data_IF_376946015385
#
_entry.id   IF_376946015385
#
_cell.length_a   1.000
_cell.length_b   1.000
_cell.length_c   1.000
_cell.angle_alpha   90.00
_cell.angle_beta   90.00
_cell.angle_gamma   90.00
#
_symmetry.space_group_name_H-M   'P 1'
#
loop_
_entity.id
_entity.type
_entity.pdbx_description
1 polymer ?
#
# COMPACT_ATOMS: atom_id res chain seq x y z
N UNK A 1 0.73 12.02 -22.57
CA UNK A 1 0.34 11.56 -21.41
C UNK A 1 0.13 9.89 -21.90
N UNK A 2 1.43 9.01 -20.79
CA UNK A 2 1.10 7.46 -21.17
C UNK A 2 -0.36 6.74 -20.67
N UNK A 3 -0.60 6.25 -21.56
CA UNK A 3 -1.92 5.61 -21.58
C UNK A 3 -1.65 5.06 -19.64
N UNK A 4 -3.35 4.08 -19.41
CA UNK A 4 -3.48 3.70 -18.07
C UNK A 4 -2.62 2.19 -18.32
N UNK A 5 -3.04 1.34 -19.21
CA UNK A 5 -1.98 -0.01 -19.52
C UNK A 5 -0.86 0.27 -20.06
N UNK A 6 -0.45 1.44 -20.20
CA UNK A 6 1.43 2.20 -19.97
C UNK A 6 1.75 1.73 -18.33
N UNK A 7 0.96 2.94 -17.89
CA UNK A 7 1.20 3.08 -16.38
C UNK A 7 1.34 2.45 -15.54
N UNK A 8 0.57 1.06 -15.36
CA UNK A 8 -0.08 0.07 -14.71
C UNK A 8 0.96 -0.96 -15.16
N UNK A 9 1.47 -1.29 -16.53
CA UNK A 9 2.48 -2.45 -17.06
C UNK A 9 3.96 -2.10 -16.72
N UNK A 10 4.08 -0.65 -16.41
CA UNK A 10 5.75 -0.20 -15.82
C UNK A 10 5.79 -0.64 -14.70
N UNK A 11 7.12 -2.21 -15.29
CA UNK A 11 7.52 -2.63 -13.46
C UNK A 11 8.40 -2.13 -13.60
N UNK A 12 8.26 -1.26 -12.56
CA UNK A 12 9.42 -0.32 -11.52
C UNK A 12 10.45 -1.60 -10.76
N UNK A 13 11.48 -1.81 -10.85
CA UNK A 13 12.44 -2.37 -10.25
C UNK A 13 13.47 -1.19 -9.44
N UNK A 14 13.37 -1.70 -8.26
CA UNK A 14 14.80 -0.97 -6.98
C UNK A 14 15.72 -1.61 -7.10
N UNK A 15 16.92 -1.28 -7.40
CA UNK A 15 18.06 -1.93 -8.00
C UNK A 15 18.13 -1.83 -6.44
N UNK A 16 18.62 -3.42 -5.65
CA UNK A 16 19.37 -3.52 -4.27
C UNK A 16 20.79 -3.53 -4.22
N UNK A 17 21.88 -3.16 -3.42
CA UNK A 17 22.98 -3.16 -3.80
C UNK A 17 23.49 -4.78 -3.53
N UNK A 18 23.34 -5.56 -3.57
CA UNK A 18 23.22 -6.92 -3.76
C UNK A 18 22.88 -7.38 -5.56
N UNK A 19 22.34 -6.68 -6.68
CA UNK A 19 21.98 -6.19 -7.90
C UNK A 19 20.27 -7.16 -8.12
N UNK A 20 19.83 -7.75 -7.21
CA UNK A 20 18.44 -7.73 -7.10
C UNK A 20 17.28 -6.64 -7.44
N UNK A 21 16.85 -7.15 -8.60
CA UNK A 21 15.59 -6.19 -8.98
C UNK A 21 14.51 -6.34 -8.13
N UNK A 22 13.97 -5.14 -7.21
CA UNK A 22 12.54 -5.62 -6.33
C UNK A 22 11.59 -4.76 -7.19
N UNK A 23 10.47 -5.79 -7.70
CA UNK A 23 9.19 -4.96 -8.12
C UNK A 23 8.64 -4.22 -7.24
N UNK A 24 8.57 -2.45 -7.67
CA UNK A 24 7.53 -1.48 -6.41
C UNK A 24 6.49 -2.24 -6.98
N UNK A 25 5.86 -2.66 -5.50
CA UNK A 25 4.31 -3.16 -5.76
C UNK A 25 3.54 -1.69 -6.12
N UNK A 26 2.01 -2.72 -6.60
CA UNK A 26 1.52 -1.59 -7.36
C UNK A 26 0.80 -0.40 -6.23
N UNK A 27 0.57 -0.76 -5.14
CA UNK A 27 -0.12 0.59 -4.35
C UNK A 27 0.79 1.51 -4.02
N UNK A 28 2.35 1.13 -4.23
CA UNK A 28 3.32 2.46 -3.59
C UNK A 28 3.07 2.59 -5.25
N UNK A 29 3.45 2.10 -6.25
CA UNK A 29 3.07 3.13 -7.56
C UNK A 29 2.21 4.27 -7.40
N UNK A 30 0.83 3.60 -7.37
CA UNK A 30 -0.44 4.01 -7.40
C UNK A 30 -0.28 5.39 -6.44
N UNK A 31 0.28 5.19 -5.50
CA UNK A 31 0.19 6.76 -4.07
C UNK A 31 1.09 7.54 -4.82
N UNK A 32 2.08 7.13 -5.69
CA UNK A 32 3.19 8.08 -6.22
C UNK A 32 2.43 8.67 -7.35
N UNK A 33 1.73 7.81 -8.12
CA UNK A 33 1.43 8.47 -9.62
C UNK A 33 -0.19 9.34 -8.80
N UNK A 34 -0.82 8.88 -7.86
CA UNK A 34 -1.96 9.77 -7.40
C UNK A 34 -1.32 11.36 -6.89
N UNK A 35 -0.29 10.74 -6.35
CA UNK A 35 0.49 12.37 -5.73
C UNK A 35 0.84 13.26 -6.70
N UNK A 36 1.21 12.70 -7.59
CA UNK A 36 1.49 13.48 -8.99
C UNK A 36 0.51 14.51 -9.38
N UNK A 37 -0.98 13.57 -9.73
CA UNK A 37 -2.70 14.49 -9.59
C UNK A 37 -2.51 15.41 -8.89
N UNK A 38 -2.61 14.95 -7.47
CA UNK A 38 -3.07 15.76 -6.65
C UNK A 38 -1.91 17.11 -6.04
N UNK A 39 -0.67 16.76 -6.67
CA UNK A 39 0.18 18.02 -6.57
C UNK A 39 -0.33 18.94 -8.15
N UNK A 40 -0.79 18.75 -8.93
CA UNK A 40 -1.01 19.49 -10.01
C UNK A 40 -2.44 19.67 -9.91
N UNK A 41 -3.17 19.20 -8.96
CA UNK A 41 -4.42 19.69 -8.63
C UNK A 41 -4.50 20.49 -7.39
N UNK A 42 -3.45 21.10 -7.13
CA UNK A 42 -3.26 21.73 -5.62
C UNK A 42 -4.09 20.74 -4.55
N UNK A 43 -4.57 20.08 -4.43
CA UNK A 43 -5.34 18.79 -3.13
C UNK A 43 -5.44 17.51 -3.54
N UNK A 44 -5.26 17.07 -1.82
CA UNK A 44 -4.97 15.60 -1.64
C UNK A 44 -3.96 15.20 -1.28
N UNK A 45 -3.71 14.58 -0.29
CA UNK A 45 -2.05 13.38 -0.66
C UNK A 45 -2.39 12.07 -0.02
N UNK A 46 -1.78 11.27 -0.39
CA UNK A 46 -1.73 9.80 -0.73
C UNK A 46 -0.49 9.40 0.30
N UNK A 47 -0.68 8.75 1.15
CA UNK A 47 0.41 7.46 1.74
C UNK A 47 0.16 5.91 0.97
N UNK A 48 0.99 5.29 1.23
CA UNK A 48 0.73 3.74 1.29
C UNK A 48 1.93 3.38 2.21
N UNK A 49 1.20 2.10 2.65
CA UNK A 49 1.54 1.11 3.69
C UNK A 49 1.76 0.28 3.03
N UNK A 50 2.86 -0.97 3.75
CA UNK A 50 3.46 -2.38 2.80
C UNK A 50 2.46 -3.10 2.85
N UNK A 51 2.83 -3.76 1.40
CA UNK A 51 1.11 -4.64 0.90
C UNK A 51 0.86 -5.75 2.07
N UNK A 52 -0.54 -5.81 1.94
CA UNK A 52 -0.61 -7.18 3.18
C UNK A 52 0.09 -8.59 2.89
N UNK A 53 0.59 -8.59 1.55
CA UNK A 53 0.82 -9.99 1.41
C UNK A 53 2.63 -9.79 1.86
N UNK A 54 3.39 -8.81 2.21
CA UNK A 54 4.44 -8.53 3.13
C UNK A 54 4.28 -9.17 4.26
N UNK A 55 3.38 -9.07 5.08
CA UNK A 55 2.85 -9.66 6.16
C UNK A 55 3.11 -11.08 6.28
N UNK A 56 2.34 -11.99 5.76
CA UNK A 56 2.08 -13.24 5.21
C UNK A 56 3.10 -13.82 4.79
N UNK A 57 4.56 -13.34 4.58
CA UNK A 57 6.03 -14.19 4.72
C UNK A 57 6.65 -14.83 5.50
N UNK A 58 6.44 -15.51 6.43
CA UNK A 58 7.85 -15.88 7.60
C UNK A 58 8.72 -15.72 6.80
N UNK A 59 9.84 -14.86 6.86
CA UNK A 59 11.45 -14.71 6.62
C UNK A 59 11.84 -16.06 7.64
N UNK A 60 13.38 -16.82 7.23
CA UNK A 60 13.51 -17.93 7.78
C UNK A 60 13.60 -17.33 9.41
N UNK A 61 13.87 -18.48 10.00
CA UNK A 61 13.58 -18.33 11.65
C UNK A 61 15.08 -17.69 12.10
N UNK A 62 15.64 -18.31 11.58
CA UNK A 62 17.91 -17.57 11.59
C UNK A 62 17.22 -15.99 11.24
N UNK A 63 16.83 -15.61 10.50
CA UNK A 63 16.64 -14.30 9.83
C UNK A 63 15.60 -13.14 10.60
N UNK A 64 14.51 -14.14 10.58
CA UNK A 64 13.47 -13.27 11.59
C UNK A 64 13.05 -14.04 13.06
N UNK A 65 13.59 -14.12 13.54
CA UNK A 65 12.45 -15.10 15.07
C UNK A 65 11.44 -14.91 14.79
N UNK A 66 10.54 -16.06 15.23
CA UNK A 66 9.03 -15.23 15.08
C UNK A 66 8.57 -14.32 16.46
N UNK A 67 9.31 -14.01 17.78
CA UNK A 67 9.21 -13.09 18.08
C UNK A 67 9.32 -11.69 17.79
N UNK A 68 9.94 -11.24 16.92
CA UNK A 68 9.84 -10.46 16.15
C UNK A 68 9.19 -10.38 14.87
N UNK A 69 8.46 -11.42 14.74
CA UNK A 69 7.56 -11.46 13.51
C UNK A 69 6.41 -10.71 13.82
N UNK A 70 5.75 -9.89 13.13
CA UNK A 70 4.63 -9.12 13.57
C UNK A 70 3.45 -9.65 13.37
N UNK A 71 2.69 -9.48 13.70
CA UNK A 71 0.73 -10.03 13.68
C UNK A 71 0.88 -9.93 12.14
N UNK A 72 -0.60 -10.99 12.35
CA UNK A 72 -0.96 -10.20 10.50
C UNK A 72 -1.98 -9.47 10.42
N UNK A 73 -2.12 -9.08 9.26
CA UNK A 73 -2.89 -7.63 8.85
C UNK A 73 -4.23 -7.88 9.54
N UNK A 74 -4.96 -7.35 9.94
CA UNK A 74 -6.25 -7.55 10.13
C UNK A 74 -7.16 -6.46 9.63
N UNK A 75 -8.50 -6.26 9.89
CA UNK A 75 -9.79 -5.76 8.89
C UNK A 75 -9.51 -3.49 8.89
N UNK A 76 -8.77 -3.63 10.05
CA UNK A 76 -8.30 -2.22 10.25
C UNK A 76 -6.97 -1.76 8.85
N UNK A 77 -6.56 -2.23 8.81
CA UNK A 77 -5.23 -2.63 8.18
C UNK A 77 -4.95 -1.45 6.58
N UNK A 78 -4.95 -0.11 6.18
CA UNK A 78 -5.00 -0.22 4.92
C UNK A 78 -3.64 0.08 4.39
N UNK A 79 -3.61 -0.61 2.80
CA UNK A 79 -2.30 -0.46 2.12
C UNK A 79 -2.65 1.14 1.50
N UNK A 80 -2.95 1.85 1.73
CA UNK A 80 -3.19 3.25 1.02
C UNK A 80 -4.06 4.26 1.96
N UNK A 81 -3.88 5.31 2.05
CA UNK A 81 -4.15 6.43 2.98
C UNK A 81 -4.52 7.58 1.98
N UNK A 82 -5.72 8.53 2.66
CA UNK A 82 -5.77 9.64 1.81
C UNK A 82 -5.79 10.76 3.20
N UNK A 83 -4.95 12.10 2.60
CA UNK A 83 -5.10 13.34 3.91
C UNK A 83 -5.39 13.94 2.92
N UNK A 84 -6.50 14.77 3.20
CA UNK A 84 -6.62 16.36 2.77
C UNK A 84 -5.79 17.00 2.79
N UNK A 85 -5.18 17.57 1.66
CA UNK A 85 -3.90 18.17 2.22
C UNK A 85 -3.86 18.98 0.76
N UNK A 86 -4.03 20.87 1.42
CA UNK A 86 -3.76 21.72 0.48
C UNK A 86 -2.24 22.20 -0.13
N UNK A 87 -2.14 21.94 -1.25
CA UNK A 87 -0.74 22.13 -1.90
C UNK A 87 -0.43 23.81 -2.09
N UNK A 88 0.81 24.52 -1.56
CA UNK A 88 0.60 25.74 -2.32
C UNK A 88 2.36 25.62 -3.14
N UNK A 89 2.10 26.97 -3.93
CA UNK A 89 3.01 26.96 -4.84
C UNK A 89 4.94 26.60 -4.40
N UNK A 90 5.05 26.58 -3.05
CA UNK A 90 6.43 25.92 -3.03
C UNK A 90 6.21 24.59 -2.76
N UNK A 91 5.31 24.02 -2.11
CA UNK A 91 5.39 22.27 -1.81
C UNK A 91 5.03 21.62 -3.02
N UNK A 92 4.06 22.41 -3.98
CA UNK A 92 4.69 21.79 -5.48
C UNK A 92 5.55 22.06 -6.17
N UNK A 93 6.47 23.39 -6.13
CA UNK A 93 7.54 23.20 -6.35
C UNK A 93 8.76 22.11 -6.20
N UNK A 94 8.73 22.29 -4.95
CA UNK A 94 10.02 21.31 -3.78
C UNK A 94 9.11 19.53 -4.03
N UNK A 95 8.21 19.19 -4.40
CA UNK A 95 7.99 17.44 -4.91
C UNK A 95 7.92 17.74 -6.39
N UNK A 96 7.65 18.39 -7.15
CA UNK A 96 7.84 17.86 -8.49
C UNK A 96 9.82 18.28 -9.09
N UNK A 97 10.16 19.24 -8.35
CA UNK A 97 12.06 18.79 -8.26
C UNK A 97 12.55 17.62 -8.07
N UNK A 98 12.19 17.36 -6.98
CA UNK A 98 12.52 16.02 -6.45
C UNK A 98 12.42 14.91 -7.25
N UNK A 99 13.60 13.99 -7.36
CA UNK A 99 14.00 12.71 -8.16
C UNK A 99 12.85 11.74 -7.30
N UNK A 100 12.24 11.01 -8.76
CA UNK A 100 11.19 9.67 -7.92
C UNK A 100 11.32 9.21 -7.02
N UNK A 101 12.60 8.72 -6.48
CA UNK A 101 12.47 7.87 -5.38
C UNK A 101 12.78 8.78 -3.79
N UNK A 102 13.51 10.37 -4.32
CA UNK A 102 12.71 11.17 -3.26
C UNK A 102 10.70 10.98 -2.96
N UNK A 103 10.79 11.56 -3.81
CA UNK A 103 9.01 11.18 -3.96
C UNK A 103 8.34 10.23 -3.54
N UNK A 104 8.84 9.33 -3.98
CA UNK A 104 8.33 7.56 -3.52
C UNK A 104 8.45 7.53 -2.03
N UNK A 105 9.88 7.93 -1.47
CA UNK A 105 10.08 7.97 0.07
C UNK A 105 9.09 9.25 1.10
N UNK A 106 8.77 10.47 0.29
CA UNK A 106 7.58 11.08 1.09
C UNK A 106 6.30 10.48 1.25
N UNK A 107 5.98 9.77 -0.03
CA UNK A 107 5.21 8.75 0.17
C UNK A 107 4.67 7.68 1.34
N UNK A 108 5.87 7.54 1.85
CA UNK A 108 5.55 6.12 2.72
C UNK A 108 5.08 6.71 4.22
N UNK A 109 4.07 6.44 4.84
CA UNK A 109 3.44 6.36 5.88
C UNK A 109 4.19 6.12 7.05
N UNK A 110 5.25 5.25 7.00
CA UNK A 110 5.76 4.31 8.18
C UNK A 110 7.00 5.55 8.13
N UNK A 111 8.08 5.87 7.16
CA UNK A 111 8.82 6.92 7.34
C UNK A 111 8.76 8.31 7.53
N UNK A 112 7.82 8.95 6.89
CA UNK A 112 6.96 10.14 6.73
C UNK A 112 5.53 10.38 7.05
N UNK A 113 5.15 9.90 8.45
CA UNK A 113 3.87 9.68 9.19
C UNK A 113 3.40 11.06 8.78
N UNK A 114 2.02 11.27 8.69
CA UNK A 114 1.20 12.78 8.73
C UNK A 114 1.27 13.31 9.83
N UNK A 115 1.52 14.71 10.69
CA UNK A 115 1.09 15.11 11.45
C UNK A 115 -0.13 14.38 12.78
N UNK A 116 0.05 14.12 13.81
CA UNK A 116 -1.04 13.80 14.77
C UNK A 116 -2.37 13.72 14.85
N UNK A 117 -3.02 14.68 14.55
CA UNK A 117 -4.49 15.51 14.54
C UNK A 117 -4.91 15.17 12.68
N UNK A 118 -4.37 14.68 12.31
CA UNK A 118 -4.70 14.55 11.21
C UNK A 118 -5.78 13.64 10.64
N UNK A 119 -6.78 13.61 10.20
CA UNK A 119 -7.60 13.01 9.41
C UNK A 119 -7.30 11.76 8.60
N UNK A 120 -7.77 10.43 8.78
CA UNK A 120 -6.31 9.95 7.85
C UNK A 120 -8.08 9.32 7.19
N UNK A 121 -8.17 8.65 5.88
CA UNK A 121 -9.06 7.98 4.68
C UNK A 121 -8.43 6.39 4.62
N UNK A 122 -8.91 5.28 5.17
CA UNK A 122 -8.19 4.48 4.83
C UNK A 122 -8.89 3.57 3.70
N UNK A 123 -7.88 3.41 2.63
CA UNK A 123 -8.21 2.60 1.75
C UNK A 123 -7.08 0.78 1.64
N UNK A 124 -8.23 0.28 1.48
CA UNK A 124 -7.44 -1.51 1.46
C UNK A 124 -7.75 -1.56 -0.30
N UNK A 125 -5.86 -1.58 -0.60
CA UNK A 125 -5.26 -1.92 -1.66
C UNK A 125 -5.63 -3.62 -1.91
N UNK A 126 -6.00 -4.11 -3.22
CA UNK A 126 -6.33 -5.08 -3.50
C UNK A 126 -5.58 -5.16 -5.37
N UNK A 127 -4.48 -6.10 -5.53
CA UNK A 127 -3.75 -6.33 -7.18
C UNK A 127 -3.73 -7.41 -7.35
N UNK A 128 -4.45 -8.47 -7.04
CA UNK A 128 -4.48 -9.55 -7.28
C UNK A 128 -5.72 -10.70 -7.33
N UNK A 129 -5.82 -11.76 -7.96
CA UNK A 129 -7.20 -11.95 -8.01
C UNK A 129 -7.19 -12.84 -6.74
N UNK A 130 -6.73 -13.63 -5.87
CA UNK A 130 -6.35 -13.65 -4.57
C UNK A 130 -6.46 -12.51 -3.46
N UNK A 131 -5.94 -11.66 -3.82
CA UNK A 131 -6.07 -10.38 -2.95
C UNK A 131 -7.16 -10.23 -1.63
N UNK A 132 -7.07 -10.04 -0.48
CA UNK A 132 -8.27 -10.51 0.68
C UNK A 132 -8.51 -9.11 0.71
N UNK A 133 -9.73 -8.88 1.14
CA UNK A 133 -10.49 -7.12 1.34
C UNK A 133 -11.47 -7.67 2.55
N UNK A 134 -11.70 -6.37 3.59
CA UNK A 134 -12.40 -6.73 4.54
C UNK A 134 -13.19 -6.03 4.63
N UNK A 135 -14.62 -6.35 5.30
CA UNK A 135 -15.11 -5.17 5.99
C UNK A 135 -14.63 -4.73 6.96
N UNK A 136 -14.63 -3.02 7.22
CA UNK A 136 -14.39 -2.26 8.20
C UNK A 136 -15.09 -1.82 9.45
N UNK A 137 -14.69 -1.46 10.44
CA UNK A 137 -15.69 -0.94 11.71
C UNK A 137 -15.96 0.35 11.15
N UNK A 138 -15.30 1.23 10.84
CA UNK A 138 -15.81 2.48 10.36
C UNK A 138 -15.42 2.54 9.16
N UNK A 139 -16.74 3.11 8.18
CA UNK A 139 -16.72 2.81 7.05
C UNK A 139 -15.63 3.50 6.10
N UNK A 140 -14.76 3.04 4.94
CA UNK A 140 -13.88 2.70 4.64
C UNK A 140 -14.05 2.38 2.74
N UNK A 141 -12.75 2.68 2.03
CA UNK A 141 -12.93 2.34 0.99
C UNK A 141 -11.62 1.07 0.37
N UNK A 142 -12.17 0.54 -0.58
CA UNK A 142 -11.06 -0.57 -0.98
C UNK A 142 -11.49 -0.43 -2.42
N UNK A 143 -10.09 -0.32 -2.92
CA UNK A 143 -9.24 0.04 -4.19
C UNK A 143 -8.82 -1.58 -5.00
N UNK A 144 -9.53 -2.28 -5.72
CA UNK A 144 -9.20 -3.66 -7.02
C UNK A 144 -8.13 -2.70 -7.78
N UNK A 145 -7.36 -3.01 -8.37
CA UNK A 145 -6.68 -2.62 -9.57
C UNK A 145 -6.43 -4.06 -9.88
N UNK A 146 -6.79 -3.83 -11.56
CA UNK A 146 -6.06 -4.55 -12.36
C UNK A 146 -5.73 -4.23 -13.41
N UNK A 147 -5.31 -4.81 -14.11
CA UNK A 147 -4.00 -4.28 -15.56
C UNK A 147 -4.90 -3.13 -16.34
N UNK A 148 -6.00 -3.17 -16.28
CA UNK A 148 -6.83 -2.43 -17.39
C UNK A 148 -7.59 -0.99 -16.72
N UNK A 149 -7.96 -1.48 -15.35
CA UNK A 149 -8.88 -0.35 -14.42
C UNK A 149 -8.97 -0.91 -13.33
N UNK A 150 -9.31 0.79 -12.40
CA UNK A 150 -9.67 0.48 -11.01
C UNK A 150 -10.82 0.44 -10.19
N UNK A 151 -10.84 -0.46 -9.24
CA UNK A 151 -12.56 -0.47 -9.04
C UNK A 151 -12.48 0.06 -7.49
N UNK A 152 -13.26 1.27 -7.40
CA UNK A 152 -12.97 1.93 -6.11
C UNK A 152 -14.20 1.60 -5.66
N UNK A 153 -14.76 1.40 -4.10
CA UNK A 153 -15.96 1.10 -3.51
C UNK A 153 -15.80 1.58 -1.99
N UNK A 154 -17.01 1.72 -1.14
CA UNK A 154 -16.79 1.66 -0.18
C UNK A 154 -17.22 0.32 0.79
N UNK A 155 -16.62 -0.01 1.34
CA UNK A 155 -16.55 -1.45 2.22
C UNK A 155 -18.04 -2.09 2.05
N UNK A 156 -19.15 -1.22 2.64
CA UNK A 156 -20.59 -1.32 2.90
C UNK A 156 -20.86 -1.85 1.26
N UNK A 157 -20.74 -1.04 0.33
CA UNK A 157 -21.11 -1.06 -1.30
C UNK A 157 -21.01 -2.58 -2.23
N UNK A 158 -19.49 -2.66 -1.24
CA UNK A 158 -19.07 -4.05 -1.63
C UNK A 158 -19.36 -5.40 -1.28
N UNK A 159 -19.72 -5.24 0.20
CA UNK A 159 -20.53 -6.07 0.74
C UNK A 159 -21.53 -6.31 0.11
N UNK A 160 -22.09 -5.47 -0.31
CA UNK A 160 -23.32 -5.72 -0.41
C UNK A 160 -23.24 -6.23 -2.15
N UNK A 161 -22.43 -5.84 -3.08
CA UNK A 161 -22.21 -6.68 -4.35
C UNK A 161 -21.57 -7.87 -4.33
N UNK A 162 -20.48 -8.22 -3.71
CA UNK A 162 -19.66 -9.62 -3.38
C UNK A 162 -19.76 -10.73 -2.62
N UNK A 163 -20.36 -9.72 -1.49
CA UNK A 163 -21.06 -10.52 -0.26
C UNK A 163 -19.82 -11.09 0.40
N UNK A 164 -20.15 -11.73 1.73
CA UNK A 164 -19.42 -11.58 2.85
C UNK A 164 -18.78 -13.31 2.71
N UNK A 165 -17.83 -13.78 3.20
CA UNK A 165 -16.73 -14.95 2.63
C UNK A 165 -17.12 -15.77 3.20
N UNK A 166 -18.27 -17.15 2.67
CA UNK A 166 -19.39 -17.98 3.03
C UNK A 166 -18.66 -19.25 2.96
N UNK A 167 -17.87 -19.78 2.33
CA UNK A 167 -17.03 -21.01 2.10
C UNK A 167 -17.09 -21.96 3.39
N UNK A 168 -17.73 -23.46 3.45
CA UNK A 168 -17.12 -24.26 4.52
C UNK A 168 -16.40 -24.70 5.01
N UNK A 169 -15.07 -23.73 5.04
CA UNK A 169 -13.92 -22.99 5.55
C UNK A 169 -13.59 -22.13 5.93
N UNK A 170 -13.60 -21.96 7.40
CA UNK A 170 -13.04 -20.41 7.88
C UNK A 170 -11.63 -19.96 7.31
N UNK A 171 -11.76 -18.81 6.60
CA UNK A 171 -10.39 -18.49 5.72
C UNK A 171 -9.08 -18.22 7.22
N UNK A 172 -8.16 -19.13 7.19
CA UNK A 172 -6.90 -18.52 7.71
C UNK A 172 -6.52 -17.13 7.81
N UNK A 173 -6.28 -16.68 9.02
CA UNK A 173 -5.51 -15.19 8.69
C UNK A 173 -6.20 -14.41 10.09
N UNK A 174 -6.05 -12.96 9.93
CA UNK A 174 -6.56 -12.28 11.11
C UNK A 174 -7.86 -11.52 10.46
N UNK A 175 -9.26 -11.83 11.06
CA UNK A 175 -10.33 -10.85 11.61
C UNK A 175 -10.86 -12.00 10.03
N UNK A 176 -11.12 -13.10 10.15
CA UNK A 176 -12.35 -13.81 8.83
C UNK A 176 -13.15 -14.01 8.70
N UNK A 177 -14.03 -13.53 10.25
CA UNK A 177 -15.56 -13.04 10.20
C UNK A 177 -15.78 -11.94 9.34
N UNK A 178 -14.88 -10.57 8.92
CA UNK A 178 -15.01 -9.58 8.36
C UNK A 178 -14.62 -9.59 6.93
N UNK A 179 -13.72 -11.06 6.40
CA UNK A 179 -13.44 -11.27 5.24
C UNK A 179 -14.73 -11.44 3.71
N UNK A 180 -14.88 -10.35 2.61
CA UNK A 180 -15.08 -10.15 2.07
C UNK A 180 -14.79 -11.31 1.01
N UNK A 181 -15.93 -11.64 0.23
CA UNK A 181 -15.97 -12.67 -1.16
C UNK A 181 -14.43 -12.16 -2.13
N UNK A 182 -14.14 -13.38 -2.34
CA UNK A 182 -12.81 -12.82 -3.41
C UNK A 182 -13.35 -12.11 -4.68
N UNK A 183 -13.09 -11.20 -5.21
CA UNK A 183 -13.97 -11.03 -6.87
C UNK A 183 -12.46 -11.51 -8.43
N UNK A 184 -12.33 -12.37 -8.41
CA UNK A 184 -11.23 -13.29 -9.38
C UNK A 184 -12.03 -12.35 -10.84
N UNK A 185 -13.53 -12.62 -11.07
CA UNK A 185 -13.69 -12.28 -12.13
C UNK A 185 -13.58 -10.43 -12.67
N UNK A 186 -13.06 -9.59 -11.81
CA UNK A 186 -12.59 -8.56 -11.74
C UNK A 186 -10.99 -8.57 -12.83
N UNK A 187 -10.19 -9.65 -13.11
CA UNK A 187 -9.41 -9.82 -13.59
C UNK A 187 -9.86 -11.11 -14.96
N UNK A 188 -10.46 -11.91 -14.68
CA UNK A 188 -10.65 -13.41 -15.61
C UNK A 188 -12.17 -13.91 -14.92
N UNK A 189 -12.86 -13.05 -16.29
CA UNK A 189 -14.36 -13.36 -16.26
C UNK A 189 -14.57 -14.42 -17.21
N UNK A 190 -14.20 -15.88 -17.08
CA UNK A 190 -14.51 -16.56 -18.51
C UNK A 190 -16.17 -17.33 -18.51
N UNK A 191 -16.75 -17.24 -17.78
CA UNK A 191 -18.43 -18.03 -17.32
C UNK A 191 -19.37 -16.54 -17.17
N UNK A 192 -20.09 -17.27 -17.88
CA UNK A 192 -21.34 -16.01 -18.06
C UNK A 192 -21.91 -15.18 -16.38
N UNK A 193 -22.17 -16.14 -15.18
CA UNK A 193 -22.11 -15.85 -14.37
C UNK A 193 -20.39 -14.70 -13.51
N UNK A 194 -19.58 -15.09 -13.80
CA UNK A 194 -18.06 -14.12 -13.63
C UNK A 194 -18.43 -12.55 -14.79
N UNK A 195 -19.13 -12.40 -15.74
CA UNK A 195 -19.59 -11.76 -16.51
C UNK A 195 -20.27 -10.78 -16.12
N UNK A 196 -21.39 -11.69 -15.81
CA UNK A 196 -22.28 -10.80 -14.78
C UNK A 196 -21.97 -9.58 -13.48
N UNK A 197 -21.19 -10.36 -12.72
CA UNK A 197 -20.57 -10.01 -11.52
C UNK A 197 -19.89 -9.45 -11.96
N UNK A 198 -19.15 -8.73 -12.97
CA UNK A 198 -18.42 -7.95 -13.96
C UNK A 198 -19.06 -6.46 -14.20
N UNK A 199 -20.25 -6.75 -14.66
CA UNK A 199 -20.91 -5.97 -15.37
C UNK A 199 -21.43 -4.77 -13.65
N UNK A 200 -21.64 -5.49 -12.66
CA UNK A 200 -22.31 -5.29 -11.68
C UNK A 200 -21.14 -4.21 -10.66
N UNK A 201 -19.92 -4.73 -11.03
CA UNK A 201 -18.56 -3.79 -10.68
C UNK A 201 -18.28 -2.56 -11.75
N UNK A 202 -18.60 -2.42 -12.42
CA UNK A 202 -18.39 -1.45 -13.48
C UNK A 202 -19.15 0.08 -13.49
N UNK A 203 -20.53 0.30 -12.57
CA UNK A 203 -20.36 1.13 -11.77
C UNK A 203 -19.03 2.07 -10.74
N UNK A 204 -18.65 1.11 -10.53
CA UNK A 204 -17.67 1.53 -9.68
C UNK A 204 -15.94 1.68 -9.98
N UNK A 205 -15.81 1.32 -11.68
CA UNK A 205 -14.49 1.38 -12.45
C UNK A 205 -13.92 2.82 -12.56
N UNK A 206 -13.07 3.00 -12.42
CA UNK A 206 -12.15 4.00 -13.15
C UNK A 206 -11.22 3.31 -14.26
N UNK A 207 -10.99 4.47 -15.35
CA UNK A 207 -10.37 4.15 -16.35
C UNK A 207 -8.95 4.81 -16.56
N UNK A 208 -9.04 5.72 -15.56
CA UNK A 208 -7.17 6.70 -15.10
C UNK A 208 -7.02 6.81 -14.15
N UNK A 209 -5.90 7.16 -14.07
CA UNK A 209 -5.18 7.50 -12.43
C UNK A 209 -6.09 8.47 -12.24
N UNK A 210 -6.58 9.87 -13.29
CA UNK A 210 -6.95 11.16 -12.73
C UNK A 210 -8.43 11.03 -12.30
N UNK A 211 -9.18 9.92 -13.22
CA UNK A 211 -10.30 9.75 -12.90
C UNK A 211 -10.90 8.76 -11.18
N UNK A 212 -9.25 7.93 -11.13
CA UNK A 212 -9.54 7.66 -9.48
C UNK A 212 -8.69 8.36 -8.80
N UNK A 213 -8.23 9.69 -8.45
CA UNK A 213 -8.02 10.72 -7.83
C UNK A 213 -9.39 11.39 -7.69
N UNK A 214 -10.12 11.86 -8.76
CA UNK A 214 -11.11 13.00 -8.50
C UNK A 214 -12.44 12.22 -8.02
N UNK A 215 -12.10 10.85 -8.42
CA UNK A 215 -13.45 9.55 -7.13
C UNK A 215 -12.89 9.61 -5.66
N UNK A 216 -11.74 9.37 -5.42
CA UNK A 216 -11.25 9.50 -4.32
C UNK A 216 -11.56 10.69 -3.47
N UNK A 217 -11.11 11.44 -4.40
CA UNK A 217 -11.01 13.36 -3.50
C UNK A 217 -13.15 13.55 -3.08
N UNK A 218 -13.01 13.43 -4.30
CA UNK A 218 -14.86 13.31 -4.20
C UNK A 218 -15.21 12.53 -2.93
N UNK A 219 -15.01 11.48 -2.87
CA UNK A 219 -15.75 10.30 -1.75
C UNK A 219 -15.22 10.86 -0.14
N UNK A 220 -14.21 11.51 -0.67
CA UNK A 220 -13.13 11.68 0.89
C UNK A 220 -13.27 13.17 1.69
N UNK A 221 -13.88 13.94 0.60
CA UNK A 221 -13.31 15.12 1.19
C UNK A 221 -15.25 15.67 1.03
N UNK A 222 -15.84 15.32 0.19
CA UNK A 222 -16.98 15.72 -0.01
C UNK A 222 -17.99 16.32 1.29
N UNK A 223 -18.67 16.79 1.56
CA UNK A 223 -19.29 17.68 2.48
C UNK A 223 -20.93 16.61 2.71
N UNK A 224 -21.51 16.62 1.54
CA UNK A 224 -22.72 15.90 1.38
C UNK A 224 -22.34 14.27 0.56
N UNK A 225 -22.39 13.23 1.26
CA UNK A 225 -22.08 12.28 0.83
C UNK A 225 -21.21 11.65 0.88
N UNK A 226 -20.08 12.46 1.02
CA UNK A 226 -18.97 11.93 1.82
C UNK A 226 -18.59 11.05 2.85
N UNK A 227 -17.79 9.92 2.72
CA UNK A 227 -17.08 8.90 3.62
C UNK A 227 -16.30 9.94 5.36
N UNK A 228 -16.70 9.44 6.34
CA UNK A 228 -16.22 9.76 7.61
C UNK A 228 -14.76 9.25 7.66
N UNK A 229 -13.69 9.88 8.12
CA UNK A 229 -12.29 9.78 8.45
C UNK A 229 -12.56 8.18 9.32
N UNK A 230 -11.51 7.80 8.49
CA UNK A 230 -11.39 6.33 9.17
C UNK A 230 -10.95 6.46 10.39
N UNK A 231 -9.59 7.30 10.81
CA UNK A 231 -8.96 7.38 12.15
C UNK A 231 -7.94 8.76 11.77
N UNK A 232 -7.47 9.14 13.30
CA UNK A 232 -6.48 10.14 12.99
C UNK A 232 -5.39 9.58 12.90
N UNK A 233 -3.80 10.55 12.66
CA UNK A 233 -3.12 10.29 12.23
C UNK A 233 -2.38 9.23 13.11
N UNK A 234 -1.90 9.97 14.85
CA UNK A 234 -1.70 9.02 16.01
C UNK A 234 -2.52 7.59 15.94
N UNK A 235 -3.54 7.17 15.24
CA UNK A 235 -3.55 6.14 15.63
C UNK A 235 -3.18 5.00 14.71
N UNK A 236 -2.32 5.40 13.78
CA UNK A 236 -1.77 4.77 12.71
C UNK A 236 -0.85 3.33 13.42
N UNK A 237 -0.02 4.22 14.37
CA UNK A 237 0.95 3.25 15.15
C UNK A 237 0.10 2.02 16.12
N UNK A 238 -1.40 1.94 15.93
CA UNK A 238 -2.03 0.99 16.55
C UNK A 238 -2.83 0.06 15.51
N UNK A 239 -2.44 0.68 14.29
CA UNK A 239 -2.83 -0.38 13.27
C UNK A 239 -1.73 -1.26 12.18
N UNK A 240 -1.04 -0.31 12.38
CA UNK A 240 0.05 -1.00 11.78
C UNK A 240 0.73 -2.28 12.36
N UNK A 241 0.73 -3.24 12.35
CA UNK A 241 1.20 -4.55 12.74
C UNK A 241 2.91 -4.18 13.16
N UNK A 242 2.88 -4.74 14.51
CA UNK A 242 4.21 -4.59 15.36
C UNK A 242 4.42 -5.94 16.13
N UNK A 243 5.60 -6.55 16.66
CA UNK A 243 6.43 -7.63 17.41
C UNK A 243 5.52 -7.04 18.34
N UNK A 244 5.06 -7.89 19.59
CA UNK A 244 4.26 -7.93 20.30
C UNK A 244 5.26 -7.74 21.76
N UNK A 245 6.70 -7.74 21.63
CA UNK A 245 7.71 -7.13 22.42
C UNK A 245 8.74 -6.24 21.68
N UNK A 246 9.40 -5.52 22.00
CA UNK A 246 10.37 -4.78 22.39
C UNK A 246 11.71 -5.94 22.43
N UNK A 247 12.14 -6.18 21.33
CA UNK A 247 13.73 -7.62 21.95
C UNK A 247 14.28 -5.80 22.47
N UNK A 248 16.02 -6.67 22.49
CA UNK A 248 16.77 -5.86 23.17
C UNK A 248 17.84 -5.90 21.51
N UNK A 249 17.85 -4.80 20.81
CA UNK A 249 18.97 -4.58 19.61
C UNK A 249 19.44 -4.77 19.23
N UNK A 250 20.04 -5.63 18.67
CA UNK A 250 21.28 -6.17 18.10
C UNK A 250 22.15 -4.55 17.77
N UNK A 251 23.49 -4.85 18.55
CA UNK A 251 24.38 -3.24 18.27
C UNK A 251 24.40 -3.17 16.87
N UNK A 252 23.83 -2.08 15.98
CA UNK A 252 23.99 -2.12 14.60
C UNK A 252 26.16 -2.02 14.22
N UNK A 253 26.43 -1.31 16.00
CA UNK A 253 28.22 -1.73 15.37
C UNK A 253 28.66 -1.03 16.91
N UNK A 254 30.23 -0.60 16.80
CA UNK A 254 30.68 -0.10 18.12
C UNK A 254 30.82 1.39 17.88
N UNK A 255 30.48 2.08 18.96
CA UNK A 255 30.95 3.52 18.79
C UNK A 255 32.63 3.61 18.98
N UNK A 256 33.27 4.01 17.89
CA UNK A 256 34.62 4.05 17.91
C UNK A 256 34.85 5.28 18.17
N UNK A 257 35.41 5.61 19.83
CA UNK A 257 35.42 6.43 20.62
C UNK A 257 37.19 6.08 20.85
N UNK A 258 37.89 6.57 19.72
CA UNK A 258 38.99 5.83 19.70
C UNK A 258 39.75 6.49 18.27
N UNK A 259 41.03 7.00 18.32
CA UNK A 259 41.76 7.37 17.04
C UNK A 259 41.74 6.13 16.02
N UNK A 260 41.13 6.36 15.27
CA UNK A 260 40.96 5.02 13.63
C UNK A 260 42.66 5.38 13.69
N UNK A 261 42.89 3.71 14.33
CA UNK A 261 44.17 3.05 13.73
C UNK A 261 43.40 2.66 12.30
N UNK A 262 44.45 3.08 11.00
CA UNK A 262 44.34 2.72 9.83
C UNK A 262 44.96 1.15 9.74
N UNK A 263 43.71 0.37 9.93
CA UNK A 263 43.73 -0.93 9.40
C UNK A 263 42.61 -1.53 9.29
N UNK A 264 42.22 -1.07 8.24
CA UNK A 264 41.44 -1.84 7.29
C UNK A 264 41.59 -2.76 6.93
N UNK A 265 41.03 -3.84 7.43
CA UNK A 265 41.27 -5.27 7.50
C UNK A 265 40.33 -5.59 6.02
N UNK A 266 41.49 -5.52 5.04
CA UNK A 266 41.11 -5.85 3.54
C UNK A 266 40.44 -7.07 3.59
N UNK A 267 39.40 -6.75 2.79
CA UNK A 267 37.97 -7.80 2.88
C UNK A 267 39.11 -8.86 1.48
N UNK A 268 38.50 -10.27 1.80
CA UNK A 268 39.48 -11.04 1.58
C UNK A 268 38.70 -11.28 -0.38
N UNK A 269 39.90 -10.68 -1.03
CA UNK A 269 39.83 -10.65 -2.51
C UNK A 269 39.48 -12.19 -2.75
N UNK A 270 38.36 -12.83 -3.66
CA UNK A 270 37.98 -13.91 -4.15
C UNK A 270 39.02 -14.14 -5.14
N UNK A 271 39.73 -14.74 -5.42
CA UNK A 271 40.59 -15.66 -6.51
C UNK A 271 39.90 -15.63 -7.90
N UNK A 272 40.04 -14.84 -8.58
CA UNK A 272 39.97 -15.37 -10.59
C UNK A 272 39.89 -16.21 -10.73
N UNK A 273 39.43 -17.81 -10.98
CA UNK A 273 39.68 -18.77 -11.30
C UNK A 273 40.14 -18.30 -13.16
N UNK A 274 41.40 -18.24 -13.06
CA UNK A 274 42.55 -18.36 -14.96
C UNK A 274 41.95 -19.65 -15.30
N UNK A 275 41.28 -19.82 -16.43
CA UNK A 275 41.21 -20.76 -17.41
C UNK A 275 42.39 -21.28 -18.05
#
# INVERSE_FOLDING_TARGET
MPTTEEQLSLSAYDLNLSRFSRPIPKNELTALALNEVAASRGRGFFFYLPSRECWKRTADEKILPASRAPGLTGRRYPSLLFMDYVWNEAAYRDFVREPHRGRYLKCNALINPPPDLTPLFAVQFVDTMRGVAYTTPVPSLILYATDVAYYLAGTDELEQTVGRWSRRWRPSGADPEARLNTAPFLWNATTAEAQQQKTTMERFKQTTIEALYDELVRRCVAEVDGIPATFEASELIHVVPRPSRPEPGIALGRTVLGNIDETAAELPRKRQKTS
#
